data_IF_263563131528
#
_entry.id   IF_263563131528
#
_cell.length_a   1.000
_cell.length_b   1.000
_cell.length_c   1.000
_cell.angle_alpha   90.00
_cell.angle_beta   90.00
_cell.angle_gamma   90.00
#
_symmetry.space_group_name_H-M   'P 1'
#
loop_
_entity.id
_entity.type
_entity.pdbx_description
1 polymer ?
#
# COMPACT_ATOMS: atom_id res chain seq x y z
N UNK A 1 -6.29 -5.36 -21.45
CA UNK A 1 -4.95 -4.86 -21.80
C UNK A 1 -4.29 -5.36 -20.50
N UNK A 2 -3.47 -6.02 -20.19
CA UNK A 2 -2.90 -6.51 -19.16
C UNK A 2 -2.21 -5.85 -18.77
N UNK A 3 -2.69 -4.94 -17.32
CA UNK A 3 -2.20 -4.36 -16.09
C UNK A 3 -1.52 -5.71 -14.98
N UNK A 4 -0.65 -5.85 -15.66
CA UNK A 4 0.52 -7.32 -14.61
C UNK A 4 0.91 -6.05 -13.63
N UNK A 5 0.70 -6.90 -12.45
CA UNK A 5 1.40 -6.70 -11.10
C UNK A 5 3.08 -7.09 -11.70
N UNK A 6 3.40 -5.86 -12.39
CA UNK A 6 4.90 -5.95 -12.05
C UNK A 6 5.85 -5.40 -11.31
N UNK A 7 6.00 -6.26 -10.16
CA UNK A 7 7.33 -6.08 -8.60
C UNK A 7 7.87 -6.98 -8.78
N UNK A 8 8.41 -6.90 -9.58
CA UNK A 8 9.84 -8.26 -10.11
C UNK A 8 11.23 -7.65 -10.94
N UNK A 9 11.94 -7.00 -9.75
CA UNK A 9 13.22 -6.35 -10.52
C UNK A 9 14.23 -7.56 -10.24
N UNK A 10 14.01 -8.58 -10.82
CA UNK A 10 15.64 -9.20 -10.98
C UNK A 10 16.58 -8.80 -11.28
N UNK A 11 17.58 -9.02 -9.76
CA UNK A 11 18.98 -9.00 -9.65
C UNK A 11 19.79 -9.69 -10.20
N UNK A 12 20.14 -9.64 -11.30
CA UNK A 12 20.94 -10.83 -12.15
C UNK A 12 22.31 -10.90 -10.99
N UNK A 13 22.61 -11.82 -10.76
CA UNK A 13 23.61 -12.24 -9.50
C UNK A 13 23.53 -13.87 -9.56
N UNK A 14 23.70 -14.68 -10.43
CA UNK A 14 24.46 -16.03 -10.36
C UNK A 14 24.43 -16.89 -8.91
N UNK A 15 22.76 -17.32 -8.86
CA UNK A 15 22.46 -18.55 -8.06
C UNK A 15 20.81 -17.94 -7.44
N UNK A 16 20.10 -19.12 -8.20
CA UNK A 16 18.93 -19.01 -7.78
C UNK A 16 18.47 -18.76 -6.09
N UNK A 17 18.48 -17.77 -5.52
CA UNK A 17 18.29 -17.50 -4.37
C UNK A 17 16.59 -17.70 -4.29
N UNK A 18 15.67 -18.35 -3.82
CA UNK A 18 14.38 -18.17 -4.14
C UNK A 18 14.29 -16.75 -2.81
N UNK A 19 13.37 -16.32 -3.45
CA UNK A 19 12.80 -14.64 -2.37
C UNK A 19 12.37 -15.26 -0.88
N UNK A 20 12.09 -16.19 -0.60
CA UNK A 20 11.95 -16.92 0.32
C UNK A 20 13.39 -16.93 1.33
N UNK A 21 14.57 -16.96 0.65
CA UNK A 21 15.79 -16.99 1.16
C UNK A 21 16.53 -15.70 1.93
N UNK A 22 16.39 -14.40 1.67
CA UNK A 22 16.16 -13.21 1.48
C UNK A 22 15.54 -11.97 2.26
N UNK A 23 15.35 -11.85 3.36
CA UNK A 23 14.85 -10.30 4.01
C UNK A 23 14.45 -9.43 2.41
N UNK A 24 13.18 -8.99 2.53
CA UNK A 24 13.11 -8.37 1.46
C UNK A 24 11.82 -7.53 2.11
N UNK A 25 12.38 -6.09 1.55
CA UNK A 25 10.80 -4.72 1.46
C UNK A 25 10.35 -4.78 0.25
N UNK A 26 9.24 -5.24 0.52
CA UNK A 26 8.66 -4.71 -0.94
C UNK A 26 7.37 -3.35 -0.74
N UNK A 27 7.68 -2.47 -1.83
CA UNK A 27 7.14 -1.23 -1.54
C UNK A 27 5.93 -1.17 -2.55
N UNK A 28 4.47 -0.73 -2.39
CA UNK A 28 3.10 -1.26 -2.95
C UNK A 28 3.11 0.11 -3.49
N UNK A 29 2.41 0.72 -4.54
CA UNK A 29 2.13 2.28 -5.03
C UNK A 29 0.20 1.92 -4.56
N UNK A 30 0.19 2.05 -3.70
CA UNK A 30 -1.49 2.23 -3.12
C UNK A 30 -2.04 2.38 -1.67
N UNK A 31 -3.09 2.94 -1.48
CA UNK A 31 -3.52 2.76 -0.27
C UNK A 31 -3.71 1.18 0.28
N UNK A 32 -3.64 1.09 1.83
CA UNK A 32 -3.61 -0.03 2.23
C UNK A 32 -4.62 -0.60 3.15
N UNK A 33 -5.13 1.10 4.00
CA UNK A 33 -6.45 1.13 4.44
C UNK A 33 -6.90 2.46 4.11
N UNK A 34 -8.17 2.73 4.81
CA UNK A 34 -8.92 3.76 5.19
C UNK A 34 -9.21 4.70 6.16
N UNK A 35 -9.28 5.94 6.12
CA UNK A 35 -9.21 6.40 7.27
C UNK A 35 -10.41 6.25 8.20
N UNK A 36 -9.93 6.64 9.84
CA UNK A 36 -11.11 6.20 10.85
C UNK A 36 -12.62 6.58 10.56
N UNK A 37 -12.71 7.46 9.95
CA UNK A 37 -13.95 7.96 9.73
C UNK A 37 -14.76 6.68 8.67
N UNK A 38 -14.26 6.15 7.93
CA UNK A 38 -14.55 4.79 7.10
C UNK A 38 -15.30 3.50 8.17
N UNK A 39 -14.41 3.46 9.16
CA UNK A 39 -14.30 2.61 9.88
C UNK A 39 -15.81 3.06 10.85
N UNK A 40 -15.82 4.13 11.61
CA UNK A 40 -17.28 4.69 12.19
C UNK A 40 -18.15 4.89 11.05
N UNK A 41 -18.38 5.14 9.89
CA UNK A 41 -19.61 5.07 8.86
C UNK A 41 -20.09 3.97 8.49
N UNK A 42 -19.34 3.20 8.39
CA UNK A 42 -19.54 1.36 8.40
C UNK A 42 -19.79 0.74 9.33
N UNK A 43 -19.59 1.01 10.56
CA UNK A 43 -19.78 0.27 12.04
C UNK A 43 -18.59 -0.80 12.04
N UNK A 44 -17.74 -0.61 11.19
CA UNK A 44 -16.37 -1.50 11.30
C UNK A 44 -15.85 -1.15 12.62
N UNK A 45 -14.87 -2.34 13.21
CA UNK A 45 -14.36 -2.60 13.96
C UNK A 45 -12.72 -2.10 13.61
N UNK A 46 -12.23 -1.03 14.30
CA UNK A 46 -10.69 -0.41 13.70
C UNK A 46 -9.63 -1.44 13.84
N UNK A 47 -9.79 -2.44 13.20
CA UNK A 47 -9.16 -3.84 13.31
C UNK A 47 -8.64 -3.90 11.67
N UNK A 48 -7.34 -4.02 11.09
CA UNK A 48 -6.82 -4.18 9.82
C UNK A 48 -7.47 -5.47 9.49
N UNK A 49 -6.92 -6.74 9.52
CA UNK A 49 -7.62 -7.84 9.39
C UNK A 49 -8.92 -8.21 9.01
N UNK A 50 -9.93 -7.58 9.93
CA UNK A 50 -11.13 -7.35 9.83
C UNK A 50 -11.90 -6.43 8.80
N UNK A 51 -10.99 -5.48 8.74
CA UNK A 51 -11.67 -4.46 7.39
C UNK A 51 -10.69 -5.19 6.28
N UNK A 52 -9.99 -5.95 5.89
CA UNK A 52 -9.75 -6.29 4.48
C UNK A 52 -10.57 -7.32 4.23
N UNK A 53 -11.10 -8.35 5.15
CA UNK A 53 -12.33 -9.31 4.59
C UNK A 53 -13.66 -9.11 4.75
N UNK A 54 -13.85 -7.25 5.35
CA UNK A 54 -15.02 -7.05 4.90
C UNK A 54 -15.01 -5.99 3.42
N UNK A 55 -13.84 -5.71 3.44
CA UNK A 55 -13.27 -4.85 2.47
C UNK A 55 -13.34 -6.01 1.05
N UNK A 56 -12.71 -6.29 0.84
CA UNK A 56 -12.88 -7.99 -0.35
C UNK A 56 -14.38 -8.32 -0.61
N UNK A 57 -15.10 -8.64 0.22
CA UNK A 57 -16.52 -9.65 0.17
C UNK A 57 -16.93 -8.58 -0.59
N UNK A 58 -17.07 -6.82 -0.11
CA UNK A 58 -17.84 -6.18 -1.05
C UNK A 58 -17.15 -5.33 -2.24
N UNK A 59 -15.86 -5.67 -2.70
CA UNK A 59 -15.02 -4.99 -3.51
C UNK A 59 -14.14 -6.08 -3.94
N UNK A 60 -14.85 -7.01 -4.47
CA UNK A 60 -14.00 -8.54 -5.05
C UNK A 60 -13.25 -8.22 -5.98
N UNK A 61 -11.98 -7.69 -6.31
CA UNK A 61 -11.57 -6.97 -7.10
C UNK A 61 -10.49 -7.80 -7.54
N UNK A 62 -10.21 -9.08 -6.95
CA UNK A 62 -9.44 -10.04 -6.96
C UNK A 62 -9.68 -11.04 -7.29
N UNK A 63 -11.35 -11.14 -7.62
CA UNK A 63 -12.02 -12.03 -8.46
C UNK A 63 -11.86 -12.26 -10.33
N UNK A 64 -11.17 -13.24 -10.54
CA UNK A 64 -11.55 -12.85 -12.36
C UNK A 64 -11.79 -12.40 -12.81
N UNK A 65 -11.65 -11.81 -13.52
CA UNK A 65 -12.37 -10.80 -14.64
C UNK A 65 -12.97 -9.93 -14.09
N UNK A 66 -12.70 -9.53 -12.82
CA UNK A 66 -14.00 -8.16 -11.82
C UNK A 66 -12.75 -7.22 -12.06
N UNK A 67 -13.27 -5.90 -12.39
CA UNK A 67 -12.50 -4.76 -12.70
C UNK A 67 -13.28 -3.71 -11.47
N UNK A 68 -12.80 -2.85 -10.63
CA UNK A 68 -13.00 -2.02 -9.83
C UNK A 68 -14.10 -0.90 -10.36
N UNK A 69 -14.08 -0.68 -11.80
CA UNK A 69 -15.08 -0.12 -12.49
C UNK A 69 -16.13 -0.75 -12.56
N UNK A 70 -16.54 -1.93 -12.43
CA UNK A 70 -17.53 -3.21 -12.84
C UNK A 70 -18.08 -3.17 -11.42
N UNK A 71 -17.14 -3.33 -10.38
CA UNK A 71 -17.74 -2.58 -8.88
C UNK A 71 -18.48 -2.45 -8.73
N UNK A 72 -18.00 -0.73 -8.96
CA UNK A 72 -18.49 0.58 -8.57
C UNK A 72 -19.97 1.12 -9.42
N UNK A 73 -20.01 0.37 -10.57
CA UNK A 73 -21.04 0.57 -11.11
C UNK A 73 -22.43 -0.35 -11.44
N UNK A 74 -21.99 -1.64 -9.92
CA UNK A 74 -23.04 -2.39 -8.84
C UNK A 74 -23.30 -3.43 -10.43
N UNK A 75 -22.25 -3.78 -10.98
CA UNK A 75 -21.96 -4.92 -12.15
C UNK A 75 -21.42 -6.14 -11.45
N UNK A 76 -20.64 -6.22 -10.51
CA UNK A 76 -19.98 -7.10 -9.39
C UNK A 76 -20.03 -6.39 -8.72
N UNK A 77 -20.17 -7.65 -7.46
CA UNK A 77 -19.82 -7.01 -5.81
C UNK A 77 -21.16 -6.33 -4.81
N UNK A 78 -20.55 -5.54 -3.79
CA UNK A 78 -21.48 -4.60 -3.81
C UNK A 78 -20.88 -3.04 -3.08
N UNK A 79 -19.90 -2.94 -3.92
CA UNK A 79 -19.06 -1.48 -3.89
C UNK A 79 -19.73 -0.59 -3.53
N UNK A 80 -21.31 -0.29 -3.44
CA UNK A 80 -21.96 0.96 -3.03
C UNK A 80 -22.64 0.68 -1.73
N UNK A 81 -22.40 -0.43 -1.10
CA UNK A 81 -22.47 -0.58 0.53
C UNK A 81 -21.33 -0.33 1.65
N UNK A 82 -20.13 -0.11 0.75
CA UNK A 82 -18.37 0.36 1.55
C UNK A 82 -17.96 1.67 0.26
N UNK A 83 -18.46 2.41 0.19
CA UNK A 83 -18.24 3.76 0.11
C UNK A 83 -17.23 4.77 0.89
N UNK A 84 -16.71 5.55 0.31
CA UNK A 84 -16.11 6.89 1.21
C UNK A 84 -16.58 8.17 0.32
N UNK A 85 -15.83 9.25 0.75
CA UNK A 85 -15.61 10.97 0.76
C UNK A 85 -14.48 10.93 0.33
N UNK A 86 -13.90 12.01 -0.26
CA UNK A 86 -13.10 12.43 -0.90
C UNK A 86 -12.62 13.39 -0.72
N UNK A 87 -13.37 13.97 1.17
CA UNK A 87 -12.73 14.67 2.09
C UNK A 87 -12.37 14.06 2.80
N UNK A 88 -12.79 12.90 3.36
CA UNK A 88 -11.71 11.76 4.07
C UNK A 88 -10.35 11.70 3.85
N UNK A 89 -9.87 11.93 4.71
CA UNK A 89 -8.00 11.97 4.47
C UNK A 89 -7.45 11.00 5.75
N UNK A 90 -6.92 10.06 5.61
CA UNK A 90 -5.71 9.20 6.42
C UNK A 90 -5.10 10.57 6.87
N UNK A 91 -4.39 10.19 8.27
CA UNK A 91 -2.98 11.39 9.19
C UNK A 91 -2.09 11.10 8.04
N UNK A 92 -1.72 10.28 7.42
CA UNK A 92 -0.52 9.83 6.61
C UNK A 92 -0.66 11.06 4.96
N UNK A 93 -1.79 11.07 4.79
CA UNK A 93 -1.91 11.54 3.29
C UNK A 93 -2.16 13.04 3.68
N UNK A 94 -2.64 13.51 5.19
CA UNK A 94 -2.18 15.26 5.47
C UNK A 94 -1.09 15.12 5.71
N UNK A 95 -0.11 14.76 6.22
CA UNK A 95 1.08 14.99 6.49
C UNK A 95 1.79 14.85 5.39
N UNK A 96 1.31 14.13 4.14
CA UNK A 96 2.39 14.03 3.06
C UNK A 96 2.41 15.51 2.50
N UNK A 97 0.97 16.32 2.65
CA UNK A 97 0.86 17.33 2.05
C UNK A 97 0.20 17.17 0.42
N UNK A 98 0.47 16.40 -0.42
CA UNK A 98 0.11 15.88 -1.85
C UNK A 98 -0.53 14.95 -2.17
N UNK A 99 -0.42 14.17 -1.57
CA UNK A 99 -1.28 12.44 -1.33
C UNK A 99 -2.64 13.02 -1.40
N UNK A 100 -3.27 12.36 -1.74
CA UNK A 100 -4.52 12.24 -2.68
C UNK A 100 -5.24 11.88 -1.34
N UNK A 101 -6.63 11.80 -1.04
CA UNK A 101 -7.71 10.75 -0.52
C UNK A 101 -7.78 9.30 -1.41
N UNK A 102 -7.87 8.30 -0.55
CA UNK A 102 -8.25 6.77 -0.99
C UNK A 102 -9.19 6.75 -1.85
N UNK A 103 -10.58 7.93 -1.37
CA UNK A 103 -11.94 8.24 -2.13
C UNK A 103 -12.17 9.02 -2.98
N UNK A 104 -10.70 9.53 -4.09
CA UNK A 104 -10.79 10.49 -4.51
C UNK A 104 -11.03 9.91 -6.56
N UNK A 105 -11.95 9.42 -7.03
CA UNK A 105 -11.60 8.78 -7.83
C UNK A 105 -11.57 9.27 -9.06
N UNK A 106 -12.30 10.21 -9.31
CA UNK A 106 -12.32 11.41 -10.56
C UNK A 106 -11.66 12.28 -10.83
N UNK A 107 -9.79 11.90 -10.16
CA UNK A 107 -9.07 12.85 -10.03
C UNK A 107 -8.22 11.96 -11.03
N UNK A 108 -6.76 12.98 -11.96
CA UNK A 108 -5.90 12.27 -12.51
C UNK A 108 -5.07 12.10 -11.70
N UNK A 109 -3.90 10.86 -11.74
CA UNK A 109 -3.06 10.79 -10.49
C UNK A 109 -3.33 10.88 -9.31
N UNK A 110 -4.87 10.11 -8.85
CA UNK A 110 -5.20 9.65 -7.82
C UNK A 110 -5.06 8.00 -7.62
N UNK A 111 -4.77 7.56 -6.55
CA UNK A 111 -4.28 6.28 -5.89
C UNK A 111 -5.67 5.28 -5.69
N UNK A 112 -6.68 5.81 -6.06
CA UNK A 112 -7.88 5.26 -5.54
C UNK A 112 -8.33 3.96 -6.12
N UNK A 113 -8.20 3.79 -7.44
CA UNK A 113 -8.56 2.74 -8.57
C UNK A 113 -7.56 1.81 -8.03
N UNK A 114 -6.06 1.82 -7.98
CA UNK A 114 -5.16 0.97 -7.30
C UNK A 114 -5.19 0.28 -6.08
N UNK A 115 -5.92 1.20 -5.18
CA UNK A 115 -6.40 0.90 -3.97
C UNK A 115 -6.96 -0.05 -3.81
N UNK A 116 -8.76 0.50 -4.26
CA UNK A 116 -9.91 -0.34 -4.45
C UNK A 116 -9.81 -1.85 -4.89
N UNK A 117 -8.36 -1.37 -6.29
CA UNK A 117 -8.12 -3.28 -6.66
C UNK A 117 -7.30 -3.42 -5.87
N UNK A 118 -6.51 -2.76 -5.28
CA UNK A 118 -4.89 -3.57 -4.55
C UNK A 118 -5.42 -3.73 -2.91
N UNK A 119 -6.46 -3.30 -2.40
CA UNK A 119 -6.57 -3.79 -0.56
C UNK A 119 -6.98 -5.74 -0.72
N UNK A 120 -8.26 -6.14 -1.97
CA UNK A 120 -7.64 -7.16 -1.61
C UNK A 120 -7.11 -8.24 -2.10
N UNK A 121 -5.99 -7.98 -2.49
CA UNK A 121 -4.79 -8.75 -3.12
C UNK A 121 -4.01 -8.45 -1.22
N UNK A 122 -3.71 -7.64 -0.57
CA UNK A 122 -3.16 -7.42 0.82
C UNK A 122 -3.71 -8.69 1.34
N UNK A 123 -4.88 -9.27 1.29
CA UNK A 123 -5.24 -10.11 2.01
C UNK A 123 -5.03 -11.19 1.81
N UNK A 124 -5.40 -11.59 -0.02
CA UNK A 124 -4.68 -12.65 -0.04
C UNK A 124 -2.95 -12.96 -0.15
N UNK A 125 -1.85 -12.66 0.22
CA UNK A 125 -0.71 -12.22 0.40
C UNK A 125 -0.97 -12.50 1.98
N UNK A 126 -1.64 -12.29 2.74
CA UNK A 126 -1.67 -12.30 4.29
C UNK A 126 -1.82 -13.66 4.60
N UNK A 127 -3.22 -13.82 3.80
CA UNK A 127 -3.39 -15.51 3.86
C UNK A 127 -2.54 -16.31 3.10
N UNK A 128 -1.87 -16.60 2.28
CA UNK A 128 -0.69 -17.23 1.74
C UNK A 128 0.11 -17.47 2.51
N UNK A 129 0.57 -16.21 2.99
CA UNK A 129 2.49 -16.31 3.54
C UNK A 129 2.05 -15.90 5.08
N UNK A 130 1.19 -15.74 5.97
CA UNK A 130 0.97 -15.73 7.27
C UNK A 130 1.62 -14.70 7.84
N UNK A 131 2.40 -15.41 9.09
CA UNK A 131 3.04 -14.63 10.22
C UNK A 131 4.66 -14.74 9.53
N UNK A 132 4.90 -15.48 8.23
CA UNK A 132 6.26 -15.00 7.15
C UNK A 132 6.56 -13.98 6.67
N UNK A 133 5.23 -13.00 6.85
CA UNK A 133 5.09 -11.46 5.52
C UNK A 133 4.70 -10.78 6.54
N UNK A 134 5.36 -9.14 6.97
CA UNK A 134 5.21 -8.31 8.15
C UNK A 134 4.47 -7.42 6.93
N UNK A 135 3.19 -7.14 7.76
CA UNK A 135 2.36 -5.50 7.03
C UNK A 135 2.60 -4.59 7.91
N UNK A 136 3.50 -3.89 7.51
CA UNK A 136 4.23 -2.75 8.24
C UNK A 136 3.22 -1.34 7.66
N UNK A 137 2.36 -0.50 9.06
CA UNK A 137 3.00 -0.63 10.02
C UNK A 137 1.67 -1.37 11.02
N UNK A 138 0.68 -2.35 10.58
CA UNK A 138 -0.33 -3.61 10.91
C UNK A 138 0.37 -4.02 11.87
N UNK A 139 1.14 -5.21 11.50
CA UNK A 139 1.89 -6.12 12.16
C UNK A 139 3.24 -5.84 13.14
N UNK A 140 2.96 -4.27 13.25
CA UNK A 140 3.90 -3.28 14.28
C UNK A 140 4.60 -2.57 13.72
N UNK A 141 5.39 -1.41 13.94
CA UNK A 141 6.44 -0.34 13.73
C UNK A 141 7.75 -0.89 13.64
N UNK A 142 7.66 -2.49 13.98
CA UNK A 142 9.43 -2.62 14.01
C UNK A 142 9.16 -4.14 13.22
N UNK A 143 9.99 -4.24 11.94
CA UNK A 143 9.77 -5.18 11.30
C UNK A 143 10.74 -6.57 11.57
N UNK A 144 10.83 -7.73 12.72
CA UNK A 144 11.14 -8.79 13.14
C UNK A 144 12.57 -8.72 12.26
N UNK A 145 13.87 -9.42 12.59
CA UNK A 145 15.00 -9.66 12.08
C UNK A 145 14.92 -10.46 11.07
N UNK A 146 15.23 -10.78 9.73
CA UNK A 146 14.79 -11.79 8.85
C UNK A 146 13.51 -11.87 8.02
N UNK A 147 12.77 -10.76 8.80
CA UNK A 147 11.60 -11.08 7.91
C UNK A 147 11.07 -9.96 6.91
N UNK A 148 10.28 -10.89 5.79
CA UNK A 148 10.29 -9.84 4.59
C UNK A 148 8.87 -8.87 4.67
N UNK A 149 9.04 -8.03 4.57
CA UNK A 149 8.49 -6.46 5.00
C UNK A 149 7.16 -6.30 3.29
N UNK A 150 6.04 -5.73 3.61
CA UNK A 150 5.10 -5.55 2.28
C UNK A 150 5.35 -3.97 3.27
N UNK A 151 5.04 -2.36 2.39
CA UNK A 151 4.95 -1.40 3.13
C UNK A 151 4.11 -0.15 1.89
N UNK A 152 3.08 0.52 2.54
CA UNK A 152 2.58 1.32 1.46
C UNK A 152 3.67 2.57 1.08
N UNK A 153 3.84 2.89 -0.12
CA UNK A 153 4.72 3.65 -0.72
C UNK A 153 4.11 4.86 -1.86
N UNK A 154 4.82 5.98 -1.47
CA UNK A 154 3.89 7.19 -2.53
C UNK A 154 5.09 7.81 -3.45
N UNK A 155 5.74 7.19 -4.46
CA UNK A 155 6.23 7.50 -5.55
C UNK A 155 6.75 8.92 -5.74
N UNK A 156 5.89 9.69 -6.00
CA UNK A 156 5.90 11.24 -5.90
C UNK A 156 7.17 12.15 -4.88
N UNK A 157 7.23 11.30 -3.86
CA UNK A 157 8.33 11.97 -3.03
C UNK A 157 9.59 11.55 -2.91
N UNK A 158 9.91 11.11 -4.28
CA UNK A 158 11.11 10.54 -4.76
C UNK A 158 11.04 10.54 -6.08
N UNK A 159 10.42 10.12 -6.85
CA UNK A 159 10.89 10.28 -8.17
C UNK A 159 11.21 11.23 -9.13
N UNK A 160 11.31 12.69 -8.66
CA UNK A 160 12.22 13.38 -9.24
C UNK A 160 13.85 13.23 -8.65
N UNK A 161 14.22 12.39 -7.56
CA UNK A 161 15.50 12.27 -7.09
C UNK A 161 16.47 11.27 -8.38
N UNK A 162 16.14 10.76 -9.69
CA UNK A 162 16.20 9.97 -10.10
C UNK A 162 15.50 10.49 -11.69
N UNK A 163 16.34 10.34 -12.59
CA UNK A 163 16.46 10.39 -14.46
C UNK A 163 15.59 9.36 -15.01
N UNK A 164 14.25 9.55 -15.24
CA UNK A 164 13.39 8.79 -16.25
C UNK A 164 13.87 7.90 -17.02
N UNK A 165 14.99 8.19 -17.85
CA UNK A 165 15.53 7.78 -19.10
C UNK A 165 14.22 7.71 -20.36
N UNK A 166 14.08 6.00 -20.47
CA UNK A 166 12.67 5.77 -21.40
C UNK A 166 12.55 4.68 -20.90
N UNK A 167 11.90 5.05 -19.38
CA UNK A 167 10.93 4.53 -18.35
C UNK A 167 9.74 5.20 -18.74
N UNK A 168 8.57 4.40 -19.09
CA UNK A 168 7.38 4.72 -18.94
C UNK A 168 7.10 5.48 -17.83
N UNK A 169 5.87 5.97 -17.11
CA UNK A 169 5.40 6.83 -15.26
C UNK A 169 5.64 5.76 -14.97
N UNK A 170 4.92 4.18 -15.01
CA UNK A 170 4.70 3.50 -14.16
C UNK A 170 6.27 2.37 -13.48
N UNK A 171 6.89 2.52 -14.68
CA UNK A 171 8.49 1.98 -14.72
C UNK A 171 9.65 3.02 -13.51
N UNK A 172 9.04 4.41 -14.16
CA UNK A 172 10.24 5.06 -13.38
C UNK A 172 9.57 5.23 -12.08
N UNK A 173 7.94 5.47 -11.69
CA UNK A 173 7.87 5.47 -10.46
C UNK A 173 8.14 3.64 -9.52
N UNK A 174 8.08 2.85 -10.12
CA UNK A 174 8.66 1.53 -9.53
C UNK A 174 10.42 1.95 -9.22
N UNK A 175 10.83 2.11 -10.48
CA UNK A 175 12.81 2.16 -10.48
C UNK A 175 13.18 2.92 -9.23
N UNK A 176 12.29 4.38 -8.59
CA UNK A 176 12.68 5.01 -8.08
C UNK A 176 12.36 4.90 -6.81
N UNK A 177 11.12 4.30 -6.66
CA UNK A 177 11.18 3.54 -5.02
C UNK A 177 12.13 2.61 -5.00
N UNK A 178 11.85 1.31 -5.59
CA UNK A 178 13.29 0.81 -5.42
C UNK A 178 14.82 1.33 -4.93
N UNK A 179 14.93 1.95 -5.91
CA UNK A 179 15.84 2.85 -5.46
C UNK A 179 16.68 3.54 -4.42
N UNK A 180 15.57 4.40 -4.00
CA UNK A 180 15.38 4.71 -2.40
C UNK A 180 15.65 3.73 -1.96
N UNK A 181 14.67 2.88 -1.43
CA UNK A 181 14.42 1.92 -0.52
C UNK A 181 15.88 1.32 -0.50
N UNK A 182 16.59 0.93 -1.29
CA UNK A 182 17.78 0.40 -1.81
C UNK A 182 18.80 1.42 -0.84
N UNK A 183 19.33 2.89 -1.57
CA UNK A 183 19.57 4.08 -0.67
C UNK A 183 19.32 3.99 0.39
N UNK A 184 18.05 3.87 1.14
CA UNK A 184 17.94 4.21 2.64
C UNK A 184 18.33 3.29 3.47
N UNK A 185 18.26 1.76 3.00
CA UNK A 185 18.96 0.70 3.83
C UNK A 185 20.49 0.13 3.65
N UNK A 186 21.17 0.90 2.46
CA UNK A 186 22.50 0.77 2.51
C UNK A 186 22.93 1.99 3.23
N UNK A 187 22.49 3.22 3.70
CA UNK A 187 22.92 4.57 4.35
C UNK A 187 22.44 4.24 6.29
N UNK A 188 21.54 3.32 6.44
CA UNK A 188 21.15 3.19 7.74
C UNK A 188 19.49 3.71 7.89
N UNK A 189 19.12 4.55 7.36
CA UNK A 189 18.35 5.85 7.22
C UNK A 189 16.54 4.51 7.15
N UNK A 190 16.66 4.13 6.68
CA UNK A 190 15.73 2.84 6.17
C UNK A 190 14.75 3.03 8.28
N UNK A 191 15.33 3.03 8.45
CA UNK A 191 15.00 2.01 10.28
C UNK A 191 14.60 3.58 10.95
N UNK A 192 15.04 4.80 10.25
CA UNK A 192 14.43 6.29 10.91
C UNK A 192 12.77 6.15 9.63
N UNK A 193 12.43 5.93 8.56
CA UNK A 193 11.54 6.52 8.12
C UNK A 193 10.63 5.39 8.27
N UNK A 194 10.96 3.78 9.13
CA UNK A 194 10.01 2.70 9.91
C UNK A 194 9.72 3.45 11.21
N UNK A 195 10.15 4.13 11.95
CA UNK A 195 9.97 4.86 12.70
C UNK A 195 9.57 6.13 13.06
N UNK A 196 8.39 6.98 12.32
CA UNK A 196 8.35 8.41 12.06
C UNK A 196 7.89 8.92 13.58
N UNK A 197 7.76 9.95 13.77
CA UNK A 197 7.93 10.80 14.51
C UNK A 197 6.77 11.24 14.93
N UNK A 198 5.45 10.23 15.47
CA UNK A 198 4.32 9.98 15.84
C UNK A 198 3.98 10.18 17.19
N UNK A 199 2.66 11.27 17.62
CA UNK A 199 2.49 11.34 18.45
C UNK A 199 1.92 10.12 19.33
N UNK A 200 1.63 9.75 20.38
CA UNK A 200 0.88 8.12 21.04
C UNK A 200 -0.60 8.20 20.34
N UNK A 201 -1.06 9.13 20.01
CA UNK A 201 -2.98 9.19 19.46
C UNK A 201 -2.67 9.11 17.65
N UNK A 202 -1.75 9.51 17.41
CA UNK A 202 -1.57 9.49 15.75
C UNK A 202 -0.56 7.87 15.42
N UNK A 203 0.16 7.19 16.37
CA UNK A 203 0.29 6.19 16.61
C UNK A 203 -0.40 5.13 16.25
N UNK A 204 -1.39 5.10 17.49
CA UNK A 204 -2.99 4.66 17.29
C UNK A 204 -3.63 4.45 15.87
N UNK A 205 -3.73 5.69 15.66
CA UNK A 205 -4.63 5.79 14.63
C UNK A 205 -3.71 5.37 13.01
N UNK A 206 -2.69 5.55 12.70
CA UNK A 206 -1.64 4.68 12.06
C UNK A 206 -1.75 3.43 11.96
N UNK A 207 -1.54 2.76 13.30
CA UNK A 207 -1.95 1.49 13.47
C UNK A 207 -3.43 0.79 12.66
N UNK A 208 -4.63 1.75 12.60
CA UNK A 208 -5.62 1.63 11.60
C UNK A 208 -5.72 1.31 10.09
N UNK A 209 -5.39 3.05 9.71
CA UNK A 209 -5.49 3.79 8.60
C UNK A 209 -4.22 3.81 7.70
N UNK A 210 -2.91 2.82 8.58
CA UNK A 210 -1.65 2.59 7.69
C UNK A 210 -0.99 3.80 7.82
N UNK A 211 0.55 3.64 7.27
CA UNK A 211 0.89 5.24 6.89
C UNK A 211 2.04 4.90 5.70
N UNK A 212 2.04 5.75 4.68
CA UNK A 212 3.25 5.88 3.73
C UNK A 212 4.51 6.08 4.06
N UNK A 213 5.67 4.96 3.89
CA UNK A 213 6.58 4.88 4.08
C UNK A 213 7.70 6.20 3.50
N UNK A 214 8.49 7.42 4.67
CA UNK A 214 8.95 8.16 4.14
C UNK A 214 8.30 9.39 4.38
N UNK A 215 7.34 9.33 4.56
CA UNK A 215 6.35 10.69 5.12
C UNK A 215 6.68 10.75 6.78
N UNK A 216 6.78 11.83 7.05
CA UNK A 216 7.44 12.26 8.37
C UNK A 216 6.76 12.75 9.66
#
# INVERSE_FOLDING_TARGET
MSTGLNAGMRLTGNRSRSIEDVPTIVGIDHGFSFPLRYFEVHQLAPDWPTFLEDFQRHWPADAEHTYVDFIRDGAAGNGAARTGNARWRRVTEQRSGSAKSVFHFDVPGSVVKSTHAGIPWLLYLRRQFGARLHFWPFDGWSIPAGMSAVVEVYPSLWKHRFPSHDRTPDQHDAFSVASWLREADRSGQLARFLKPSLTPAERAVAGVEGWILGVA
#
